data_IF_922946483365
#
_entry.id   IF_922946483365
#
_cell.length_a   1.000
_cell.length_b   1.000
_cell.length_c   1.000
_cell.angle_alpha   90.00
_cell.angle_beta   90.00
_cell.angle_gamma   90.00
#
_symmetry.space_group_name_H-M   'P 1'
#
loop_
_entity.id
_entity.type
_entity.pdbx_description
1 polymer ?
#
# COMPACT_ATOMS: atom_id res chain seq x y z
N UNK A 1 -6.62 -12.26 -7.38
CA UNK A 1 -6.37 -11.55 -8.15
C UNK A 1 -5.49 -11.79 -7.61
N UNK A 2 -4.09 -11.67 -9.07
CA UNK A 2 -2.56 -12.09 -8.29
C UNK A 2 -2.10 -10.36 -8.34
N UNK A 3 -0.88 -9.81 -7.39
CA UNK A 3 -0.54 -9.11 -7.24
C UNK A 3 1.30 -9.43 -7.82
N UNK A 4 1.35 -8.42 -8.83
CA UNK A 4 3.44 -8.44 -9.19
C UNK A 4 3.77 -6.97 -8.95
N UNK A 5 4.96 -7.54 -7.74
CA UNK A 5 5.65 -6.54 -7.61
C UNK A 5 7.27 -6.08 -8.32
N UNK A 6 6.98 -4.59 -8.78
CA UNK A 6 8.40 -4.98 -9.48
C UNK A 6 9.17 -4.23 -9.00
N UNK A 7 10.03 -4.61 -7.78
CA UNK A 7 10.60 -3.83 -6.64
C UNK A 7 10.84 -5.53 -5.74
N UNK A 8 12.21 -6.05 -5.40
CA UNK A 8 12.45 -7.27 -4.44
C UNK A 8 11.78 -6.91 -3.01
N UNK A 9 11.06 -7.46 -2.56
CA UNK A 9 10.48 -7.40 -1.46
C UNK A 9 11.14 -7.61 -0.33
N UNK A 10 11.61 -6.47 0.64
CA UNK A 10 12.59 -6.48 1.94
C UNK A 10 11.88 -7.99 2.84
N UNK A 11 12.67 -7.86 4.06
CA UNK A 11 12.81 -9.38 4.59
C UNK A 11 11.39 -9.54 5.67
N UNK A 12 11.01 -7.99 6.14
CA UNK A 12 9.54 -8.05 6.99
C UNK A 12 8.66 -8.10 5.96
N UNK A 13 8.13 -7.85 4.28
CA UNK A 13 7.45 -7.80 3.17
C UNK A 13 7.50 -9.41 2.90
N UNK A 14 8.89 -10.34 2.96
CA UNK A 14 8.43 -11.30 2.93
C UNK A 14 7.79 -12.22 3.94
N UNK A 15 8.19 -11.46 5.29
CA UNK A 15 7.35 -12.58 6.50
C UNK A 15 5.59 -12.15 6.19
N UNK A 16 5.51 -11.16 5.72
CA UNK A 16 3.96 -10.42 6.11
C UNK A 16 2.87 -10.95 4.87
N UNK A 17 3.98 -11.46 3.64
CA UNK A 17 3.45 -11.98 2.39
C UNK A 17 3.54 -13.84 2.76
N UNK A 18 4.37 -13.90 3.86
CA UNK A 18 3.96 -15.45 3.99
C UNK A 18 3.09 -15.73 5.32
N UNK A 19 2.90 -14.69 6.05
CA UNK A 19 1.85 -14.75 6.82
C UNK A 19 -0.11 -14.72 6.09
N UNK A 20 0.08 -13.57 5.18
CA UNK A 20 -1.00 -13.68 4.67
C UNK A 20 -1.55 -14.69 3.59
N UNK A 21 -0.62 -15.45 3.25
CA UNK A 21 -0.78 -16.73 2.55
C UNK A 21 -0.57 -17.82 3.15
N UNK A 22 -0.14 -18.19 4.42
CA UNK A 22 -0.89 -19.47 5.22
C UNK A 22 -2.01 -18.63 6.40
N UNK A 23 -2.76 -17.57 6.37
CA UNK A 23 -3.85 -17.40 6.82
C UNK A 23 -4.86 -17.51 5.33
N UNK A 24 -4.79 -17.29 5.02
CA UNK A 24 -5.58 -17.49 3.79
C UNK A 24 -6.35 -18.94 3.83
N UNK A 25 -5.66 -19.70 4.35
CA UNK A 25 -6.37 -21.14 4.40
C UNK A 25 -6.89 -21.39 5.54
N UNK A 26 -7.27 -20.92 6.35
CA UNK A 26 -7.42 -20.86 8.19
C UNK A 26 -8.28 -19.82 8.34
N UNK A 27 -7.91 -18.30 7.93
CA UNK A 27 -8.75 -17.30 8.73
C UNK A 27 -10.29 -16.55 8.31
N UNK A 28 -10.83 -16.34 9.46
CA UNK A 28 -12.35 -15.56 8.85
C UNK A 28 -11.65 -13.99 8.19
N UNK A 29 -13.17 -13.62 7.26
CA UNK A 29 -12.75 -12.56 6.16
C UNK A 29 -12.16 -11.23 7.08
N UNK A 30 -12.43 -10.90 7.95
CA UNK A 30 -12.04 -9.93 9.35
C UNK A 30 -10.86 -9.96 9.11
N UNK A 31 -10.19 -11.15 10.04
CA UNK A 31 -9.16 -11.03 10.07
C UNK A 31 -7.39 -11.10 9.03
N UNK A 32 -8.67 -11.92 7.55
CA UNK A 32 -7.53 -11.34 6.23
C UNK A 32 -7.75 -9.54 6.09
N UNK A 33 -8.68 -8.91 6.09
CA UNK A 33 -8.52 -7.59 6.18
C UNK A 33 -7.61 -6.89 6.79
N UNK A 34 -7.56 -7.49 7.88
CA UNK A 34 -6.38 -6.55 9.02
C UNK A 34 -5.31 -7.14 8.67
N UNK A 35 -4.57 -7.97 8.45
CA UNK A 35 -3.31 -8.97 7.50
C UNK A 35 -3.18 -7.65 6.40
N UNK A 36 -4.03 -8.20 5.56
CA UNK A 36 -3.45 -7.14 4.10
C UNK A 36 -3.54 -5.86 4.08
N UNK A 37 -4.40 -4.97 5.45
CA UNK A 37 -4.06 -3.75 5.52
C UNK A 37 -3.03 -3.51 6.42
N UNK A 38 -2.04 -4.18 7.45
CA UNK A 38 -0.83 -4.37 7.97
C UNK A 38 -0.06 -4.48 6.48
N UNK A 39 -0.18 -5.13 5.73
CA UNK A 39 0.88 -5.00 4.28
C UNK A 39 1.00 -4.23 3.39
N UNK A 40 -0.29 -3.55 3.45
CA UNK A 40 -0.44 -2.52 2.29
C UNK A 40 0.26 -1.13 3.48
N UNK A 41 0.08 -1.04 4.78
CA UNK A 41 0.77 -0.11 5.21
C UNK A 41 2.34 -0.25 5.20
N UNK A 42 2.40 -0.92 5.48
CA UNK A 42 4.29 -1.38 5.67
C UNK A 42 4.76 -0.68 3.96
N UNK A 43 3.97 -1.75 2.95
CA UNK A 43 4.34 -0.77 2.01
C UNK A 43 3.84 0.31 1.43
N UNK A 44 3.49 1.22 2.14
CA UNK A 44 3.16 3.09 1.46
C UNK A 44 4.55 3.83 2.55
N UNK A 45 4.80 3.13 3.85
CA UNK A 45 5.28 3.51 4.71
C UNK A 45 6.43 3.62 4.40
N UNK A 46 7.30 2.39 4.37
CA UNK A 46 8.50 1.74 4.14
C UNK A 46 9.36 1.41 2.35
N UNK A 47 8.24 1.57 1.45
CA UNK A 47 9.00 1.89 0.02
C UNK A 47 8.76 3.04 -0.40
N UNK A 48 9.81 3.56 -0.80
CA UNK A 48 9.84 5.29 -1.58
C UNK A 48 9.14 4.57 -2.89
N UNK A 49 9.36 3.43 -3.72
CA UNK A 49 9.30 3.39 -4.75
C UNK A 49 8.00 2.91 -4.73
N UNK A 50 6.92 2.30 -3.73
CA UNK A 50 5.97 2.16 -3.86
C UNK A 50 5.07 3.89 -4.16
N UNK A 51 5.43 4.41 -3.15
CA UNK A 51 4.83 6.01 -2.77
C UNK A 51 5.05 6.92 -3.67
N UNK A 52 6.06 6.82 -4.55
CA UNK A 52 6.61 6.96 -6.07
C UNK A 52 5.60 6.97 -6.73
N UNK A 53 5.89 5.56 -7.23
CA UNK A 53 4.63 5.02 -8.09
C UNK A 53 2.88 5.18 -8.24
N UNK A 54 2.45 5.57 -6.56
CA UNK A 54 1.05 5.89 -6.19
C UNK A 54 0.91 6.72 -6.55
N UNK A 55 1.86 8.06 -6.26
CA UNK A 55 2.29 9.44 -6.31
C UNK A 55 1.80 10.15 -8.09
N UNK A 56 2.58 8.92 -8.73
CA UNK A 56 3.21 9.09 -10.37
C UNK A 56 1.09 8.85 -11.26
N UNK A 57 1.17 7.29 -10.86
CA UNK A 57 -1.01 7.35 -11.14
C UNK A 57 -1.67 7.84 -10.38
N UNK A 58 -1.67 8.51 -9.51
CA UNK A 58 -2.50 9.20 -8.92
C UNK A 58 -2.66 10.30 -9.80
N UNK A 59 -4.14 10.86 -10.36
CA UNK A 59 -4.49 12.00 -10.89
C UNK A 59 -3.53 12.92 -10.00
N UNK A 60 -3.14 13.94 -10.19
CA UNK A 60 -2.99 15.05 -10.00
C UNK A 60 -4.43 15.99 -9.58
N UNK A 61 -4.79 15.66 -8.37
CA UNK A 61 -5.93 16.45 -7.99
C UNK A 61 -5.10 18.05 -7.90
N UNK A 62 -6.03 18.67 -9.28
CA UNK A 62 -5.40 20.13 -9.44
C UNK A 62 -6.22 20.89 -8.40
N UNK A 63 -5.45 21.26 -7.17
CA UNK A 63 -5.62 21.80 -6.26
C UNK A 63 -6.61 23.15 -6.57
N UNK A 64 -7.52 23.74 -7.67
CA UNK A 64 -8.27 25.43 -7.66
C UNK A 64 -7.58 25.85 -6.39
N UNK A 65 -7.32 25.97 -5.55
CA UNK A 65 -7.35 26.96 -4.72
C UNK A 65 -6.17 27.45 -4.94
N UNK A 66 -6.47 28.70 -5.72
CA UNK A 66 -6.03 30.24 -5.18
C UNK A 66 -6.63 30.82 -4.34
N UNK A 67 -5.84 30.59 -3.02
CA UNK A 67 -6.17 31.65 -1.89
C UNK A 67 -5.73 33.07 -2.21
N UNK A 68 -6.76 33.67 -2.59
CA UNK A 68 -6.81 35.15 -2.88
C UNK A 68 -6.96 35.82 -1.48
N UNK A 69 -5.45 35.55 -0.91
CA UNK A 69 -4.95 36.53 0.23
C UNK A 69 -4.78 37.63 0.30
N UNK A 70 -5.57 38.65 -0.81
CA UNK A 70 -5.15 39.71 -0.85
C UNK A 70 -6.42 40.50 -1.55
N UNK A 71 -7.71 40.01 -1.24
CA UNK A 71 -8.81 40.82 -1.58
C UNK A 71 -9.97 40.88 -0.66
#
# INVERSE_FOLDING_TARGET
>A
MKLYLDFEPCDECKTLIKEISESDIVSDEQTKEEESTKFLRHLTYNHSEVVKAIIKDMPVQKRRQEFDWFK
#
